data_IF_927797344970
#
_entry.id   IF_927797344970
#
_cell.length_a   1.000
_cell.length_b   1.000
_cell.length_c   1.000
_cell.angle_alpha   90.00
_cell.angle_beta   90.00
_cell.angle_gamma   90.00
#
_symmetry.space_group_name_H-M   'P 1'
#
loop_
_entity.id
_entity.type
_entity.pdbx_description
1 polymer ?
#
# COMPACT_ATOMS: atom_id res chain seq x y z
N UNK A 1 -36.00 -9.61 22.01
CA UNK A 1 -35.09 -8.10 21.65
C UNK A 1 -33.73 -8.95 21.42
N UNK A 2 -33.53 -9.74 20.48
CA UNK A 2 -32.41 -10.59 20.32
C UNK A 2 -31.59 -9.41 19.75
N UNK A 3 -30.42 -9.60 20.58
CA UNK A 3 -29.47 -8.56 20.05
C UNK A 3 -28.39 -9.36 19.12
N UNK A 4 -28.67 -9.53 18.09
CA UNK A 4 -27.61 -10.47 17.04
C UNK A 4 -26.80 -9.51 16.59
N UNK A 5 -25.77 -9.20 17.65
CA UNK A 5 -24.45 -8.68 17.35
C UNK A 5 -23.49 -9.74 16.37
N UNK A 6 -24.06 -10.23 15.30
CA UNK A 6 -23.27 -10.81 14.46
C UNK A 6 -21.64 -10.03 14.64
N UNK A 7 -20.76 -10.73 15.41
CA UNK A 7 -19.73 -11.26 15.19
C UNK A 7 -18.69 -11.42 13.94
N UNK A 8 -19.49 -10.82 12.90
CA UNK A 8 -18.68 -10.97 11.26
C UNK A 8 -17.37 -11.05 12.18
N UNK A 9 -16.52 -11.59 12.11
CA UNK A 9 -15.08 -11.54 12.34
C UNK A 9 -14.42 -10.47 11.23
N UNK A 10 -13.98 -9.43 12.12
CA UNK A 10 -13.40 -8.39 11.32
C UNK A 10 -12.08 -9.19 10.29
N UNK A 11 -12.06 -9.48 9.30
CA UNK A 11 -10.77 -9.75 8.72
C UNK A 11 -10.39 -8.55 8.13
N UNK A 12 -9.54 -7.87 8.93
CA UNK A 12 -8.26 -6.86 8.85
C UNK A 12 -7.64 -7.52 7.25
N UNK A 13 -8.02 -6.93 5.90
CA UNK A 13 -6.98 -6.95 5.29
C UNK A 13 -5.99 -5.91 4.93
N UNK A 14 -4.25 -6.16 5.02
CA UNK A 14 -3.64 -5.37 4.47
C UNK A 14 -3.71 -5.36 3.11
N UNK A 15 -3.56 -4.26 2.38
CA UNK A 15 -3.27 -4.09 1.52
C UNK A 15 -2.45 -3.19 0.93
N UNK A 16 -1.03 -3.75 0.15
CA UNK A 16 -0.28 -3.02 -0.40
C UNK A 16 -0.51 -2.21 -2.18
N UNK A 17 -0.29 -1.10 -2.40
CA UNK A 17 0.01 -0.87 -3.97
C UNK A 17 1.03 0.12 -4.25
N UNK A 18 1.54 -0.92 -5.09
CA UNK A 18 3.11 -0.40 -5.55
C UNK A 18 2.85 0.56 -7.07
N UNK A 19 3.58 1.61 -7.11
CA UNK A 19 3.48 2.09 -8.12
C UNK A 19 5.01 2.72 -9.04
N UNK A 20 5.26 2.42 -9.80
CA UNK A 20 6.57 1.85 -10.74
C UNK A 20 6.67 2.96 -11.66
N UNK A 21 7.35 3.86 -11.15
CA UNK A 21 7.76 4.91 -12.08
C UNK A 21 8.99 4.96 -12.57
N UNK A 22 9.51 5.65 -13.39
CA UNK A 22 10.48 6.30 -14.27
C UNK A 22 11.85 6.43 -13.53
N UNK A 23 11.33 7.10 -12.56
CA UNK A 23 12.63 8.21 -11.39
C UNK A 23 11.93 7.47 -10.09
N UNK A 24 11.20 6.88 -9.75
CA UNK A 24 11.12 6.46 -8.55
C UNK A 24 9.94 4.95 -8.49
N UNK A 25 10.46 4.33 -8.02
CA UNK A 25 9.31 3.35 -7.35
C UNK A 25 8.75 3.35 -5.89
N UNK A 26 7.69 3.52 -6.06
CA UNK A 26 6.56 3.95 -4.71
C UNK A 26 6.38 2.66 -3.69
N UNK A 27 6.12 2.09 -2.83
CA UNK A 27 4.78 1.75 -1.89
C UNK A 27 4.09 1.97 -1.17
N UNK A 28 3.09 1.53 -0.69
CA UNK A 28 2.21 1.85 0.18
C UNK A 28 1.44 0.69 1.02
N UNK A 29 1.60 0.87 2.41
CA UNK A 29 0.89 -0.02 3.32
C UNK A 29 -0.35 0.06 3.62
N UNK A 30 -1.24 -0.75 3.37
CA UNK A 30 -2.62 0.30 4.42
C UNK A 30 -3.58 -1.31 4.80
N UNK A 31 -4.30 -0.87 6.15
CA UNK A 31 -5.26 -1.93 6.31
C UNK A 31 -6.64 -1.56 6.07
N UNK A 32 -7.23 -1.91 5.44
CA UNK A 32 -8.89 -1.92 5.17
C UNK A 32 -9.49 -2.16 6.16
N UNK A 33 -10.63 -1.43 6.44
CA UNK A 33 -12.08 -2.13 7.43
C UNK A 33 -13.31 -1.90 6.36
N UNK A 34 -14.32 -2.19 6.96
CA UNK A 34 -15.41 -1.64 6.34
C UNK A 34 -15.71 -0.55 6.56
N UNK A 35 -16.36 0.36 6.11
CA UNK A 35 -16.96 1.74 6.35
C UNK A 35 -18.24 1.45 7.04
N UNK A 36 -18.20 2.48 8.25
CA UNK A 36 -19.58 2.54 9.34
C UNK A 36 -20.45 2.26 8.70
N UNK A 37 -21.24 1.41 9.80
CA UNK A 37 -23.02 1.18 8.75
C UNK A 37 -23.71 2.49 8.88
N UNK A 38 -23.33 3.56 9.69
CA UNK A 38 -23.85 5.06 9.58
C UNK A 38 -23.49 5.87 8.53
N UNK A 39 -22.49 5.38 7.89
CA UNK A 39 -22.24 6.23 6.96
C UNK A 39 -22.71 5.29 5.33
N UNK A 40 -23.50 6.72 4.87
CA UNK A 40 -24.02 6.76 3.61
C UNK A 40 -23.53 6.81 2.68
N UNK A 41 -23.35 5.45 1.96
CA UNK A 41 -21.68 5.34 1.11
C UNK A 41 -22.29 3.59 0.07
N UNK A 42 -21.57 3.69 -0.87
CA UNK A 42 -22.10 2.38 -1.77
C UNK A 42 -21.76 0.99 -0.95
N UNK A 43 -22.07 0.10 -1.10
CA UNK A 43 -22.15 -0.99 -0.02
C UNK A 43 -20.51 -1.57 -0.49
N UNK A 44 -19.98 -1.37 -1.30
CA UNK A 44 -18.68 -1.67 -1.14
C UNK A 44 -17.30 -1.15 -0.91
N UNK A 45 -18.27 0.27 0.24
CA UNK A 45 -16.89 1.33 0.58
C UNK A 45 -16.10 0.57 1.58
N UNK A 46 -14.43 0.60 1.81
CA UNK A 46 -13.52 0.24 2.55
C UNK A 46 -12.52 1.48 3.03
N UNK A 47 -12.77 2.04 4.32
CA UNK A 47 -11.42 2.72 4.61
C UNK A 47 -10.40 2.05 4.81
N UNK A 48 -9.54 3.16 4.50
CA UNK A 48 -8.14 2.55 4.24
C UNK A 48 -7.46 3.24 5.50
N UNK A 49 -6.93 3.05 6.15
CA UNK A 49 -5.79 3.13 7.34
C UNK A 49 -4.23 3.01 7.06
N UNK A 50 -3.59 3.87 6.93
CA UNK A 50 -2.30 3.82 5.85
C UNK A 50 -1.05 3.37 7.22
N UNK A 51 -0.88 2.31 7.05
CA UNK A 51 -0.21 1.47 7.89
C UNK A 51 1.88 2.25 7.47
N UNK A 52 2.15 1.95 6.67
CA UNK A 52 3.22 2.60 6.03
C UNK A 52 3.57 3.07 4.54
N UNK A 53 4.43 3.38 3.98
CA UNK A 53 5.11 4.16 2.70
C UNK A 53 6.37 4.20 2.82
N UNK A 54 6.48 3.88 1.87
CA UNK A 54 8.40 3.79 1.41
C UNK A 54 8.82 4.23 -0.53
N UNK A 55 9.52 5.21 -0.56
CA UNK A 55 10.07 4.77 -2.58
C UNK A 55 11.53 4.67 -2.50
N UNK A 56 11.83 4.06 -3.61
CA UNK A 56 13.37 3.55 -3.80
C UNK A 56 13.62 4.71 -5.32
N UNK A 57 14.66 5.00 -5.41
CA UNK A 57 15.00 5.96 -7.07
C UNK A 57 14.72 4.21 -7.80
N UNK A 58 14.53 4.50 -8.93
CA UNK A 58 14.20 3.67 -10.17
C UNK A 58 15.16 3.75 -10.93
N UNK A 59 16.20 2.49 -10.91
CA UNK A 59 17.45 2.75 -12.32
C UNK A 59 17.01 1.75 -13.30
N UNK A 60 17.14 2.06 -14.10
CA UNK A 60 17.03 1.34 -15.36
C UNK A 60 15.47 1.35 -15.62
N UNK A 61 14.70 1.93 -15.04
CA UNK A 61 13.41 2.26 -15.44
C UNK A 61 12.91 3.21 -16.72
N UNK A 62 12.81 3.03 -18.03
CA UNK A 62 12.83 4.66 -18.89
C UNK A 62 11.58 3.82 -19.76
N UNK A 63 10.73 4.45 -20.28
CA UNK A 63 9.37 4.41 -20.89
C UNK A 63 9.12 3.28 -20.70
N UNK A 64 9.18 2.28 -19.71
CA UNK A 64 8.44 1.35 -19.07
C UNK A 64 9.10 0.14 -19.78
N UNK A 65 10.18 0.21 -20.50
CA UNK A 65 11.50 -0.58 -20.84
C UNK A 65 11.99 -0.98 -19.17
N UNK A 66 12.38 -1.92 -19.24
CA UNK A 66 13.35 -2.66 -18.07
C UNK A 66 14.69 -2.40 -18.59
N UNK A 67 15.95 -1.68 -18.17
CA UNK A 67 17.25 -1.81 -18.89
C UNK A 67 18.09 -2.66 -17.44
N UNK A 68 17.97 -3.81 -17.90
CA UNK A 68 19.12 -5.11 -17.24
C UNK A 68 20.32 -4.98 -18.11
N UNK A 69 21.03 -3.44 -17.95
CA UNK A 69 22.37 -3.81 -18.43
C UNK A 69 23.69 -3.05 -16.78
N UNK A 70 23.98 -4.26 -16.81
CA UNK A 70 25.61 -3.98 -15.84
C UNK A 70 26.07 -3.07 -15.42
N UNK A 71 25.05 -2.39 -15.00
CA UNK A 71 24.71 -0.83 -14.40
C UNK A 71 24.28 -1.09 -12.67
N UNK A 72 23.32 -2.09 -12.56
CA UNK A 72 22.54 -2.15 -11.23
C UNK A 72 23.03 -2.83 -10.05
N UNK A 73 24.18 -2.62 -9.88
CA UNK A 73 25.01 -2.98 -8.61
C UNK A 73 26.01 -2.65 -7.65
N UNK A 74 25.52 -1.20 -7.79
CA UNK A 74 26.21 -0.53 -7.06
C UNK A 74 25.30 1.15 -6.61
N UNK A 75 24.92 0.51 -4.97
CA UNK A 75 24.64 1.60 -4.59
C UNK A 75 24.01 1.00 -3.26
N UNK A 76 24.40 1.53 -2.01
CA UNK A 76 24.19 0.78 -1.12
C UNK A 76 22.77 1.39 -0.18
N UNK A 77 22.19 0.64 0.30
CA UNK A 77 21.28 1.53 1.67
C UNK A 77 19.80 1.30 1.27
N UNK A 78 19.23 0.58 1.46
CA UNK A 78 17.86 0.26 1.93
C UNK A 78 17.63 1.22 3.24
N UNK A 79 17.37 2.06 2.81
CA UNK A 79 16.22 3.35 4.07
C UNK A 79 15.12 3.00 4.40
N UNK A 80 14.69 1.82 5.37
CA UNK A 80 13.66 1.21 6.05
C UNK A 80 12.76 2.76 6.90
N UNK A 81 12.79 3.77 6.29
CA UNK A 81 12.61 4.86 7.00
C UNK A 81 11.10 5.25 7.01
N UNK A 82 10.66 4.22 7.45
CA UNK A 82 9.42 4.07 7.99
C UNK A 82 8.93 5.05 9.15
N UNK A 83 8.32 6.48 8.62
CA UNK A 83 8.22 7.25 10.11
C UNK A 83 6.61 6.68 10.05
N UNK A 84 6.40 6.01 11.12
CA UNK A 84 5.74 5.30 12.36
C UNK A 84 4.43 7.06 12.86
N UNK A 85 3.58 6.85 12.46
CA UNK A 85 2.70 8.15 12.38
C UNK A 85 1.17 7.27 12.96
#
# INVERSE_FOLDING_TARGET
MVYTTTIRSKRQRIVTALDVGTSKICCLIAKTSPVPDWFEGKGDAVQFEVLGFDHTRAEGLKACLLYTSDAADEEDDVDLGGRRI
#
